data_IF_758222866385
#
_entry.id   IF_758222866385
#
_cell.length_a   1.000
_cell.length_b   1.000
_cell.length_c   1.000
_cell.angle_alpha   90.00
_cell.angle_beta   90.00
_cell.angle_gamma   90.00
#
_symmetry.space_group_name_H-M   'P 1'
#
loop_
_entity.id
_entity.type
_entity.pdbx_description
1 polymer ?
#
# COMPACT_ATOMS: atom_id res chain seq x y z
N UNK A 1 8.51 -23.21 15.08
CA UNK A 1 7.85 -22.99 14.76
C UNK A 1 6.54 -23.08 14.66
N UNK A 2 5.75 -22.19 15.35
CA UNK A 2 4.69 -22.27 15.89
C UNK A 2 3.12 -22.30 14.76
N UNK A 3 2.41 -22.76 14.85
CA UNK A 3 1.24 -22.71 13.91
C UNK A 3 0.61 -21.38 13.97
N UNK A 4 0.00 -21.28 12.90
CA UNK A 4 -1.26 -20.17 12.80
C UNK A 4 -2.41 -20.57 12.88
N UNK A 5 -2.75 -20.61 13.90
CA UNK A 5 -4.31 -20.65 14.88
C UNK A 5 -5.34 -20.29 14.98
N UNK A 6 -5.52 -19.12 14.17
CA UNK A 6 -6.67 -18.11 14.04
C UNK A 6 -6.24 -17.31 12.27
N UNK A 7 -6.39 -18.14 11.52
CA UNK A 7 -6.33 -17.14 10.00
C UNK A 7 -7.99 -17.67 9.49
N UNK A 8 -8.31 -16.75 9.19
CA UNK A 8 -10.13 -17.08 8.77
C UNK A 8 -10.05 -17.79 7.47
N UNK A 9 -8.51 -17.28 6.54
CA UNK A 9 -8.07 -18.17 5.51
C UNK A 9 -6.76 -19.11 5.18
N UNK A 10 -6.51 -19.71 5.67
CA UNK A 10 -5.08 -19.82 5.61
C UNK A 10 -4.37 -19.80 4.08
N UNK A 11 -3.13 -19.01 4.39
CA UNK A 11 -2.11 -18.65 2.79
C UNK A 11 -2.55 -18.10 1.89
N UNK A 12 -3.16 -16.87 2.70
CA UNK A 12 -3.18 -15.37 1.68
C UNK A 12 -1.85 -14.78 2.25
N UNK A 13 -1.81 -14.53 1.23
CA UNK A 13 -0.37 -13.09 1.37
C UNK A 13 -0.76 -12.11 1.81
N UNK A 14 0.12 -10.91 2.43
CA UNK A 14 0.27 -9.73 3.43
C UNK A 14 -0.97 -8.51 1.90
N UNK A 15 -0.38 -9.05 0.73
CA UNK A 15 -0.26 -7.84 -0.58
C UNK A 15 -1.99 -8.41 -0.83
N UNK A 16 -2.76 -10.04 -0.77
CA UNK A 16 -3.82 -10.17 -0.36
C UNK A 16 -5.10 -9.90 0.68
N UNK A 17 -4.63 -9.92 1.74
CA UNK A 17 -5.11 -9.16 3.03
C UNK A 17 -5.75 -7.80 2.63
N UNK A 18 -4.33 -6.67 2.52
CA UNK A 18 -4.60 -5.69 2.10
C UNK A 18 -5.16 -5.38 1.12
N UNK A 19 -5.48 -5.61 0.14
CA UNK A 19 -6.22 -5.77 -1.16
C UNK A 19 -7.31 -5.81 -0.59
N UNK A 20 -8.03 -6.89 0.18
CA UNK A 20 -9.56 -7.34 0.36
C UNK A 20 -9.57 -6.33 1.66
N UNK A 21 -8.72 -6.33 2.26
CA UNK A 21 -9.25 -4.92 3.25
C UNK A 21 -9.33 -3.56 2.94
N UNK A 22 -8.64 -3.07 1.95
CA UNK A 22 -9.31 -1.61 1.24
C UNK A 22 -10.32 -2.09 0.70
N UNK A 23 -10.89 -3.32 -0.30
CA UNK A 23 -12.23 -3.28 -0.52
C UNK A 23 -13.11 -3.63 0.10
N UNK A 24 -12.93 -4.04 1.51
CA UNK A 24 -14.18 -3.80 2.52
C UNK A 24 -14.57 -2.73 2.69
N UNK A 25 -13.26 -1.83 2.93
CA UNK A 25 -13.22 0.14 3.73
C UNK A 25 -13.98 0.95 2.55
N UNK A 26 -13.85 0.10 0.85
CA UNK A 26 -14.55 0.82 0.18
C UNK A 26 -15.70 0.76 -0.03
N UNK A 27 -16.23 -0.32 0.53
CA UNK A 27 -17.57 -0.39 0.58
C UNK A 27 -18.19 0.16 1.31
N UNK A 28 -17.90 0.31 2.59
CA UNK A 28 -18.52 1.05 3.96
C UNK A 28 -19.22 2.22 3.48
N UNK A 29 -18.67 3.33 2.50
CA UNK A 29 -18.83 4.80 1.74
C UNK A 29 -20.20 4.45 1.66
N UNK A 30 -20.97 3.36 1.49
CA UNK A 30 -22.49 3.43 0.87
C UNK A 30 -23.18 3.34 2.12
N UNK A 31 -22.57 3.10 3.29
CA UNK A 31 -23.70 2.68 4.22
C UNK A 31 -23.81 4.33 4.94
N UNK A 32 -24.38 4.10 5.77
CA UNK A 32 -25.40 5.27 6.66
C UNK A 32 -23.79 6.00 7.72
N UNK A 33 -23.25 5.31 8.10
CA UNK A 33 -22.21 5.15 8.59
C UNK A 33 -20.96 4.64 8.37
N UNK A 34 -19.85 5.33 7.66
CA UNK A 34 -19.37 4.38 6.64
C UNK A 34 -17.61 3.84 7.90
N UNK A 35 -17.77 4.54 8.94
CA UNK A 35 -16.77 4.03 9.44
C UNK A 35 -16.98 2.86 10.36
N UNK A 36 -18.41 3.25 11.36
CA UNK A 36 -18.80 1.80 11.71
C UNK A 36 -19.16 0.37 11.00
N UNK A 37 -19.21 1.10 9.73
CA UNK A 37 -19.79 -0.25 8.88
C UNK A 37 -18.23 -0.99 8.31
N UNK A 38 -17.40 0.28 8.20
CA UNK A 38 -16.03 -0.68 7.40
C UNK A 38 -15.51 -1.19 8.64
N UNK A 39 -15.56 -1.26 10.12
CA UNK A 39 -15.05 -1.79 11.55
C UNK A 39 -16.04 -3.81 11.48
N UNK A 40 -17.34 -3.49 11.25
CA UNK A 40 -17.86 -4.53 11.50
C UNK A 40 -17.48 -5.49 10.15
N UNK A 41 -17.16 -4.76 8.86
CA UNK A 41 -17.02 -5.47 7.75
C UNK A 41 -15.60 -6.47 7.96
N UNK A 42 -14.30 -5.75 8.48
CA UNK A 42 -13.12 -5.88 8.73
C UNK A 42 -13.51 -7.19 9.41
N UNK A 43 -14.08 -7.06 11.14
CA UNK A 43 -14.16 -7.59 11.69
C UNK A 43 -15.12 -9.17 11.43
N UNK A 44 -15.94 -9.02 10.64
CA UNK A 44 -16.27 -10.13 9.78
C UNK A 44 -15.72 -11.05 9.45
N UNK A 45 -14.29 -10.23 8.31
CA UNK A 45 -13.88 -10.83 7.10
C UNK A 45 -12.39 -11.46 7.65
N UNK A 46 -11.64 -10.82 8.81
CA UNK A 46 -10.68 -10.72 8.61
C UNK A 46 -10.13 -11.25 10.80
N UNK A 47 -9.63 -11.95 11.49
CA UNK A 47 -9.18 -11.76 12.40
C UNK A 47 -8.35 -10.12 12.82
N UNK A 48 -8.30 -10.06 14.02
CA UNK A 48 -7.89 -8.75 14.61
C UNK A 48 -5.92 -9.09 13.70
N UNK A 49 -5.54 -9.71 13.93
CA UNK A 49 -4.06 -10.19 13.74
C UNK A 49 -3.78 -9.84 11.82
N UNK A 50 -4.92 -10.59 11.22
CA UNK A 50 -4.93 -9.84 9.72
C UNK A 50 -4.91 -9.09 9.62
N UNK A 51 -5.84 -8.63 10.54
CA UNK A 51 -6.21 -6.18 9.98
C UNK A 51 -4.70 -5.70 10.01
N UNK A 52 -4.28 -6.15 11.44
CA UNK A 52 -3.06 -5.41 11.73
C UNK A 52 -1.89 -5.68 11.06
N UNK A 53 -1.73 -7.19 10.45
CA UNK A 53 -1.04 -7.31 9.11
C UNK A 53 -1.18 -6.71 7.62
N UNK A 54 -2.30 -6.62 7.67
CA UNK A 54 -2.80 -5.68 6.25
C UNK A 54 -2.75 -4.36 6.44
N UNK A 55 -2.67 -3.51 7.87
CA UNK A 55 -2.62 -2.48 8.06
C UNK A 55 -0.97 -1.99 7.64
N UNK A 56 -0.18 -3.02 8.33
CA UNK A 56 1.04 -2.58 8.07
C UNK A 56 1.79 -2.73 6.84
N UNK A 57 0.93 -4.33 6.23
CA UNK A 57 1.59 -3.57 4.72
C UNK A 57 1.35 -2.65 4.01
N UNK A 58 0.22 -2.09 4.07
CA UNK A 58 -0.48 -0.92 3.55
C UNK A 58 0.63 0.70 4.03
N UNK A 59 0.74 0.53 5.25
CA UNK A 59 2.73 1.23 5.58
C UNK A 59 3.29 1.15 5.25
N UNK A 60 3.92 -0.22 5.11
CA UNK A 60 4.77 -0.41 4.56
C UNK A 60 5.41 0.25 3.18
N UNK A 61 4.05 0.03 2.22
CA UNK A 61 3.95 0.43 0.61
C UNK A 61 4.46 2.57 0.28
N UNK A 62 3.98 3.17 1.71
CA UNK A 62 3.72 4.48 1.90
C UNK A 62 5.46 4.81 1.49
N UNK A 63 5.31 6.33 0.81
CA UNK A 63 6.64 6.86 0.14
C UNK A 63 6.83 7.82 1.58
N UNK A 64 7.56 7.84 2.27
CA UNK A 64 8.33 8.68 3.09
C UNK A 64 8.97 10.00 2.47
N UNK A 65 8.35 10.85 1.40
CA UNK A 65 8.28 11.92 0.52
C UNK A 65 8.77 13.09 1.49
N UNK A 66 8.33 13.47 2.98
CA UNK A 66 8.96 14.36 3.34
C UNK A 66 10.34 13.95 4.22
N UNK A 67 10.29 12.90 4.87
CA UNK A 67 12.18 12.46 5.16
C UNK A 67 13.24 12.50 3.89
N UNK A 68 12.57 12.08 2.83
CA UNK A 68 13.19 12.11 1.67
C UNK A 68 14.14 13.62 1.50
N UNK A 69 12.97 14.35 1.48
CA UNK A 69 12.84 16.01 1.53
C UNK A 69 13.67 16.43 2.32
N UNK A 70 13.51 16.15 3.79
CA UNK A 70 14.93 16.23 4.79
C UNK A 70 16.38 15.93 4.56
N UNK A 71 16.02 14.31 4.20
CA UNK A 71 17.95 14.55 3.86
C UNK A 71 18.63 14.88 2.75
N UNK A 72 17.33 15.14 1.63
CA UNK A 72 17.69 15.98 0.37
C UNK A 72 18.13 17.39 1.34
N UNK A 73 17.23 18.05 1.73
CA UNK A 73 17.50 19.52 2.44
C UNK A 73 18.96 19.53 3.62
N UNK A 74 19.48 18.43 4.34
CA UNK A 74 20.71 18.34 5.03
C UNK A 74 21.83 17.95 4.22
N UNK A 75 21.42 17.38 2.60
CA UNK A 75 22.55 17.17 1.70
C UNK A 75 23.11 18.35 0.98
N UNK A 76 21.97 19.25 1.09
CA UNK A 76 22.51 20.63 0.24
C UNK A 76 22.65 20.32 -1.18
N UNK A 77 23.19 21.64 -1.82
CA UNK A 77 23.71 21.45 -3.25
C UNK A 77 25.00 20.41 -3.91
N UNK A 78 24.96 19.73 -2.97
CA UNK A 78 25.97 19.13 -3.37
C UNK A 78 25.73 17.84 -3.44
N UNK A 79 25.63 17.89 -4.96
CA UNK A 79 25.41 16.99 -5.84
C UNK A 79 26.65 15.70 -6.50
N UNK A 80 27.89 15.88 -5.81
CA UNK A 80 28.87 15.03 -6.31
C UNK A 80 29.04 14.17 -5.33
N UNK A 81 28.40 13.89 -4.34
CA UNK A 81 28.25 13.15 -3.52
C UNK A 81 27.62 11.91 -3.58
N UNK A 82 28.10 10.44 -3.31
CA UNK A 82 27.42 9.14 -3.44
C UNK A 82 25.91 9.15 -2.82
N UNK A 83 26.05 9.85 -1.68
CA UNK A 83 24.76 10.76 -0.61
C UNK A 83 23.55 11.11 -1.56
N UNK A 84 23.99 12.07 -2.06
CA UNK A 84 22.89 13.11 -3.17
C UNK A 84 22.91 12.23 -4.22
N UNK A 85 23.34 11.92 -4.94
CA UNK A 85 23.12 10.80 -6.22
C UNK A 85 22.16 9.99 -5.89
N UNK A 86 22.11 9.14 -4.51
CA UNK A 86 21.13 7.98 -4.44
C UNK A 86 19.89 8.57 -3.95
N UNK A 87 19.58 9.50 -2.99
CA UNK A 87 18.72 10.27 -2.69
C UNK A 87 18.08 10.97 -4.37
N UNK A 88 18.69 11.81 -5.42
CA UNK A 88 18.00 11.94 -6.26
C UNK A 88 17.31 10.37 -7.36
N UNK A 89 18.56 9.47 -6.89
CA UNK A 89 18.06 8.11 -7.71
C UNK A 89 16.75 7.55 -6.92
N UNK A 90 16.57 7.84 -5.64
CA UNK A 90 15.42 7.25 -5.10
C UNK A 90 14.07 8.13 -5.03
N UNK A 91 13.76 9.42 -5.05
CA UNK A 91 13.31 10.32 -5.74
C UNK A 91 12.75 10.28 -6.66
N UNK A 92 13.50 10.05 -7.95
CA UNK A 92 13.23 9.51 -9.49
C UNK A 92 12.54 8.15 -9.64
N UNK A 93 12.87 7.01 -8.93
CA UNK A 93 12.15 6.19 -8.91
C UNK A 93 10.75 5.50 -8.25
N UNK A 94 10.66 6.76 -7.39
CA UNK A 94 9.42 6.98 -6.44
C UNK A 94 8.33 7.74 -7.44
N UNK A 95 8.92 8.98 -8.03
CA UNK A 95 8.12 9.50 -9.16
C UNK A 95 7.49 8.26 -10.14
N UNK A 96 8.76 7.59 -10.96
CA UNK A 96 8.19 6.84 -11.69
C UNK A 96 6.98 5.67 -11.32
N UNK A 97 7.39 5.44 -10.17
CA UNK A 97 6.51 4.18 -9.42
C UNK A 97 4.96 4.69 -9.10
N UNK A 98 5.03 5.67 -9.02
CA UNK A 98 3.48 6.77 -8.93
C UNK A 98 2.81 6.87 -10.31
N UNK A 99 3.83 7.03 -11.28
CA UNK A 99 3.02 6.73 -12.71
C UNK A 99 2.58 5.73 -13.03
N UNK A 100 3.47 4.67 -12.82
CA UNK A 100 2.91 3.17 -12.97
C UNK A 100 1.55 2.94 -12.38
N UNK A 101 1.65 3.05 -11.09
CA UNK A 101 -0.09 3.36 -10.15
C UNK A 101 -0.76 3.97 -11.03
N UNK A 102 -0.72 5.40 -11.49
CA UNK A 102 -1.19 5.87 -12.11
C UNK A 102 -2.45 5.08 -13.36
N UNK A 103 -1.65 4.55 -13.91
CA UNK A 103 -1.63 3.93 -15.54
C UNK A 103 -2.39 2.78 -14.41
N UNK A 104 -1.97 2.15 -13.44
CA UNK A 104 -2.84 0.73 -13.15
C UNK A 104 -4.33 1.36 -12.80
N UNK A 105 -4.57 2.27 -12.01
CA UNK A 105 -5.77 3.06 -11.34
C UNK A 105 -6.74 3.26 -12.93
N UNK A 106 -6.14 3.91 -13.77
CA UNK A 106 -6.78 4.21 -14.84
C UNK A 106 -6.88 3.54 -15.92
N UNK A 107 -6.12 2.16 -16.39
CA UNK A 107 -5.88 1.44 -16.69
C UNK A 107 -7.51 0.35 -17.60
N UNK A 108 -8.46 1.14 -16.76
CA UNK A 108 -9.62 -0.19 -17.07
C UNK A 108 -9.49 -1.49 -17.62
N UNK A 109 -10.64 -1.90 -18.21
CA UNK A 109 -10.73 -3.34 -18.46
C UNK A 109 -9.51 -3.80 -19.50
N UNK A 110 -8.86 -3.27 -20.09
CA UNK A 110 -7.89 -3.68 -20.84
C UNK A 110 -6.34 -3.79 -20.42
N UNK A 111 -5.89 -3.78 -19.57
CA UNK A 111 -5.32 -4.61 -18.43
C UNK A 111 -5.55 -5.15 -17.34
N UNK A 112 -4.83 -6.36 -17.34
CA UNK A 112 -4.82 -7.35 -15.98
C UNK A 112 -4.26 -6.54 -14.88
N UNK A 113 -5.10 -5.59 -14.06
CA UNK A 113 -4.54 -4.43 -13.18
C UNK A 113 -4.39 -5.16 -12.16
N UNK A 114 -4.99 -6.60 -11.79
CA UNK A 114 -4.77 -7.07 -10.52
C UNK A 114 -3.32 -8.06 -10.58
N UNK A 115 -2.99 -8.28 -11.53
CA UNK A 115 -1.74 -9.34 -12.01
C UNK A 115 -0.35 -7.94 -11.38
N UNK A 116 -0.60 -7.31 -12.41
CA UNK A 116 0.26 -6.13 -12.59
C UNK A 116 0.64 -5.33 -11.35
N UNK A 117 -0.69 -4.76 -10.37
CA UNK A 117 -0.48 -4.37 -9.54
C UNK A 117 -0.10 -5.03 -8.00
N UNK A 118 -0.10 -6.45 -8.24
CA UNK A 118 0.39 -7.80 -7.40
C UNK A 118 2.11 -7.85 -7.96
N UNK A 119 2.03 -7.77 -8.77
CA UNK A 119 3.75 -7.73 -9.08
C UNK A 119 4.89 -6.59 -8.14
N UNK A 120 3.78 -5.71 -8.16
CA UNK A 120 4.64 -4.21 -7.73
C UNK A 120 4.39 -3.69 -5.84
N UNK A 121 3.44 -5.32 -5.52
CA UNK A 121 2.84 -5.02 -4.29
C UNK A 121 1.86 -3.77 -3.97
N UNK A 122 1.57 -3.19 -5.12
CA UNK A 122 0.56 -1.96 -5.27
C UNK A 122 -1.20 -2.89 -4.74
N UNK A 123 -1.45 -2.05 -3.83
CA UNK A 123 -3.25 -1.82 -3.23
C UNK A 123 -3.90 -0.52 -3.98
N UNK A 124 -4.52 -0.97 -4.95
CA UNK A 124 -6.01 -0.18 -5.39
C UNK A 124 -6.41 0.89 -4.28
N UNK A 125 -6.60 1.46 -4.87
CA UNK A 125 -7.05 2.99 -3.42
C UNK A 125 -6.62 2.89 -2.21
N UNK A 126 -5.44 2.61 -1.93
CA UNK A 126 -4.70 2.86 -0.71
C UNK A 126 -4.04 4.23 -0.50
N UNK A 127 -3.68 5.07 -1.73
CA UNK A 127 -3.40 6.42 -1.85
C UNK A 127 -4.16 7.12 -1.35
N UNK A 128 -3.70 8.00 -0.26
CA UNK A 128 -4.69 9.35 0.15
C UNK A 128 -4.99 9.62 -0.98
#
# INVERSE_FOLDING_TARGET
MTFLQESSNPGRTDWELARLAIHLRGYAKYADDPETDAVRRLGEAFTEDEVRQADAFLEAAHQDADRLAAIAARLGNDAASDEAWLVQQLATAWMRLDELRDRIDDGGSLMANIHVASAIDYVRGSRP
#
